data_IF_531196803955
#
_entry.id   IF_531196803955
#
_cell.length_a   1.000
_cell.length_b   1.000
_cell.length_c   1.000
_cell.angle_alpha   90.00
_cell.angle_beta   90.00
_cell.angle_gamma   90.00
#
_symmetry.space_group_name_H-M   'P 1'
#
loop_
_entity.id
_entity.type
_entity.pdbx_description
1 polymer ?
#
# COMPACT_ATOMS: atom_id res chain seq x y z
N UNK A 1 -9.80 -24.97 4.31
CA UNK A 1 -9.75 -24.06 5.24
C UNK A 1 -8.13 -23.40 5.10
N UNK A 2 -7.74 -22.22 4.97
CA UNK A 2 -6.44 -22.10 4.49
C UNK A 2 -6.23 -21.01 5.78
N UNK A 3 -5.03 -21.07 6.12
CA UNK A 3 -4.63 -19.91 7.46
C UNK A 3 -3.52 -19.41 6.89
N UNK A 4 -3.29 -18.29 6.13
CA UNK A 4 -2.22 -17.52 6.04
C UNK A 4 -2.27 -16.54 7.01
N UNK A 5 -1.13 -16.77 7.77
CA UNK A 5 -0.50 -15.90 8.75
C UNK A 5 0.03 -14.86 8.16
N UNK A 6 0.43 -13.46 8.80
CA UNK A 6 0.67 -12.33 8.02
C UNK A 6 0.89 -11.36 9.00
N UNK A 7 2.33 -11.08 9.03
CA UNK A 7 3.03 -10.18 9.91
C UNK A 7 2.77 -8.71 9.56
N UNK A 8 2.74 -7.81 10.34
CA UNK A 8 2.59 -6.46 9.81
C UNK A 8 4.52 -5.65 9.96
N UNK A 9 4.62 -5.13 8.98
CA UNK A 9 6.08 -4.17 9.10
C UNK A 9 5.90 -2.15 9.03
N UNK A 10 4.51 -2.32 9.17
CA UNK A 10 3.81 -0.87 9.38
C UNK A 10 3.08 -0.93 10.38
N UNK A 11 2.20 0.20 11.19
CA UNK A 11 1.49 -0.07 11.63
C UNK A 11 -0.09 -0.44 11.09
N UNK A 12 -1.13 -1.07 11.36
CA UNK A 12 -2.07 -1.42 10.31
C UNK A 12 -3.49 -0.78 11.44
N UNK A 13 -3.96 -0.07 10.07
CA UNK A 13 -5.45 0.79 10.84
C UNK A 13 -6.76 0.17 9.54
N UNK A 14 -7.36 0.16 10.26
CA UNK A 14 -8.73 0.19 9.80
C UNK A 14 -9.71 1.30 10.24
N UNK A 15 -10.68 1.55 9.60
CA UNK A 15 -12.06 2.46 10.56
C UNK A 15 -12.99 1.91 10.46
N UNK A 16 -13.52 2.07 11.59
CA UNK A 16 -14.66 1.87 12.03
C UNK A 16 -16.03 2.75 11.74
N UNK A 17 -16.81 2.90 11.85
CA UNK A 17 -18.43 3.09 11.53
C UNK A 17 -18.50 4.84 11.75
N UNK A 18 -17.24 4.96 13.16
CA UNK A 18 -17.36 6.45 14.11
C UNK A 18 -16.23 7.01 13.39
N UNK A 19 -15.15 6.13 12.47
CA UNK A 19 -13.88 6.64 12.16
C UNK A 19 -12.51 6.36 13.44
N UNK A 20 -13.12 5.56 14.32
CA UNK A 20 -11.83 5.49 15.35
C UNK A 20 -11.41 3.76 14.96
N UNK A 21 -10.76 3.20 16.00
CA UNK A 21 -10.65 1.86 15.81
C UNK A 21 -10.82 1.13 17.00
N UNK A 22 -11.78 0.41 17.57
CA UNK A 22 -12.08 -0.17 18.65
C UNK A 22 -11.48 -1.82 18.48
N UNK A 23 -11.33 -1.86 16.99
CA UNK A 23 -11.15 -3.49 16.38
C UNK A 23 -10.07 -3.49 15.05
N UNK A 24 -9.59 -4.42 14.57
CA UNK A 24 -9.33 -4.32 12.93
C UNK A 24 -10.31 -4.94 12.16
N UNK A 25 -11.40 -3.83 11.72
CA UNK A 25 -12.37 -3.96 10.99
C UNK A 25 -11.95 -5.10 9.59
N UNK A 26 -12.79 -6.27 9.94
CA UNK A 26 -12.73 -7.12 8.08
C UNK A 26 -13.20 -6.01 6.84
N UNK A 27 -13.93 -5.17 7.01
CA UNK A 27 -14.60 -4.54 6.01
C UNK A 27 -13.63 -3.32 5.24
N UNK A 28 -12.71 -2.68 6.32
CA UNK A 28 -11.73 -2.25 5.61
C UNK A 28 -10.95 -2.51 5.11
N UNK A 29 -10.32 -3.86 5.52
CA UNK A 29 -9.43 -4.88 4.97
C UNK A 29 -9.57 -5.14 3.27
N UNK A 30 -11.62 -5.72 3.35
CA UNK A 30 -11.39 -6.48 2.35
C UNK A 30 -12.13 -4.80 1.47
N UNK A 31 -11.97 -3.93 1.70
CA UNK A 31 -12.08 -3.16 0.11
C UNK A 31 -10.65 -2.85 -0.29
N UNK A 32 -10.05 -3.09 0.86
CA UNK A 32 -8.58 -2.84 0.49
C UNK A 32 -7.70 -3.45 -0.14
N UNK A 33 -8.21 -4.78 0.30
CA UNK A 33 -7.94 -6.68 -1.05
C UNK A 33 -8.39 -6.49 -2.35
N UNK A 34 -10.09 -6.15 -2.15
CA UNK A 34 -10.60 -5.72 -3.23
C UNK A 34 -9.71 -5.02 -4.31
N UNK A 35 -9.31 -3.84 -4.01
CA UNK A 35 -9.04 -2.80 -4.25
C UNK A 35 -7.68 -3.28 -5.83
N UNK A 36 -6.43 -3.48 -4.66
CA UNK A 36 -5.70 -4.62 -5.24
C UNK A 36 -5.72 -5.57 -6.05
N UNK A 37 -6.97 -6.73 -5.82
CA UNK A 37 -7.41 -7.35 -7.18
C UNK A 37 -8.06 -7.06 -8.28
N UNK A 38 -8.83 -5.79 -8.06
CA UNK A 38 -9.27 -5.30 -9.28
C UNK A 38 -8.21 -4.67 -9.91
N UNK A 39 -7.06 -3.79 -9.49
CA UNK A 39 -5.88 -3.51 -10.14
C UNK A 39 -5.12 -4.57 -10.85
N UNK A 40 -5.08 -5.67 -10.11
CA UNK A 40 -4.50 -7.08 -11.01
C UNK A 40 -5.14 -8.18 -11.35
N UNK A 41 -6.72 -7.81 -11.82
CA UNK A 41 -7.42 -8.29 -12.68
C UNK A 41 -7.36 -7.13 -13.78
N UNK A 42 -7.17 -6.10 -13.71
CA UNK A 42 -7.21 -5.05 -15.08
C UNK A 42 -6.13 -5.13 -16.00
N UNK A 43 -4.79 -5.32 -14.98
CA UNK A 43 -3.75 -5.59 -15.54
C UNK A 43 -3.65 -6.89 -16.45
N UNK A 44 -4.44 -7.72 -16.02
CA UNK A 44 -4.26 -9.58 -16.65
C UNK A 44 -5.35 -9.60 -18.02
N UNK A 45 -5.87 -8.04 -18.36
CA UNK A 45 -7.12 -7.99 -19.44
C UNK A 45 -8.43 -8.90 -18.65
N UNK A 46 -8.53 -8.85 -17.21
CA UNK A 46 -10.10 -9.55 -17.23
C UNK A 46 -10.74 -8.17 -16.84
N UNK A 47 -12.14 -8.49 -16.55
CA UNK A 47 -13.18 -7.97 -16.77
C UNK A 47 -13.20 -7.12 -15.11
N UNK A 48 -13.51 -5.78 -14.76
CA UNK A 48 -13.75 -5.00 -13.66
C UNK A 48 -14.89 -4.31 -13.99
N UNK A 49 -16.04 -3.96 -13.03
CA UNK A 49 -17.33 -3.50 -13.18
C UNK A 49 -16.37 -1.59 -12.74
N UNK A 50 -16.87 -0.71 -13.82
CA UNK A 50 -16.78 0.47 -13.64
C UNK A 50 -17.57 1.23 -12.68
N UNK A 51 -17.62 1.37 -11.02
CA UNK A 51 -18.63 2.19 -10.30
C UNK A 51 -20.02 2.06 -10.44
N UNK A 52 -20.19 0.81 -11.08
CA UNK A 52 -21.63 0.20 -10.87
C UNK A 52 -21.86 -1.09 -10.19
N UNK A 53 -22.86 -1.45 -9.34
CA UNK A 53 -22.83 -2.48 -8.55
C UNK A 53 -23.32 -3.77 -9.98
N UNK A 54 -22.61 -4.56 -9.92
CA UNK A 54 -22.66 -5.88 -10.78
C UNK A 54 -24.12 -6.39 -9.77
N UNK A 55 -24.51 -6.92 -10.45
CA UNK A 55 -25.85 -7.84 -10.08
C UNK A 55 -26.22 -8.81 -10.97
N UNK A 56 -26.34 -10.50 -9.85
CA UNK A 56 -26.46 -11.20 -10.09
C UNK A 56 -27.62 -11.77 -11.01
N UNK A 57 -27.40 -12.48 -12.45
CA UNK A 57 -28.61 -12.51 -13.54
C UNK A 57 -27.89 -13.87 -14.25
N UNK A 58 -28.81 -14.75 -13.52
CA UNK A 58 -28.22 -16.15 -14.37
C UNK A 58 -28.51 -16.38 -16.12
N UNK A 59 -29.32 -15.36 -16.47
CA UNK A 59 -29.94 -15.08 -17.97
C UNK A 59 -28.75 -13.97 -18.56
N UNK A 60 -28.06 -13.78 -18.18
CA UNK A 60 -26.86 -12.73 -18.87
C UNK A 60 -25.36 -13.40 -18.65
N UNK A 61 -24.71 -13.16 -19.91
CA UNK A 61 -22.97 -13.80 -20.07
C UNK A 61 -22.31 -13.58 -18.69
N UNK A 62 -21.83 -14.03 -18.19
CA UNK A 62 -20.91 -14.04 -17.12
C UNK A 62 -21.96 -14.19 -16.07
N UNK A 63 -23.37 -14.42 -16.19
CA UNK A 63 -24.14 -13.92 -14.50
C UNK A 63 -24.54 -12.81 -14.63
N UNK A 64 -23.64 -11.95 -15.03
CA UNK A 64 -23.88 -10.26 -14.92
C UNK A 64 -23.00 -9.85 -14.38
N UNK A 65 -21.64 -10.76 -13.76
CA UNK A 65 -20.43 -10.21 -12.96
C UNK A 65 -19.54 -10.17 -13.46
N UNK A 66 -18.70 -9.14 -12.93
CA UNK A 66 -16.77 -9.50 -13.62
C UNK A 66 -16.10 -10.35 -12.38
N UNK A 67 -14.98 -10.62 -12.93
CA UNK A 67 -14.12 -11.38 -12.77
C UNK A 67 -13.81 -11.02 -11.17
N UNK A 68 -13.67 -9.70 -10.50
CA UNK A 68 -13.85 -9.26 -9.05
C UNK A 68 -15.19 -9.81 -8.52
N UNK A 69 -15.99 -9.34 -9.10
CA UNK A 69 -17.19 -9.46 -8.13
C UNK A 69 -17.85 -10.98 -7.65
N UNK A 70 -17.11 -11.95 -8.91
CA UNK A 70 -17.14 -13.26 -8.73
C UNK A 70 -16.07 -13.98 -7.50
N UNK A 71 -15.32 -13.64 -6.89
CA UNK A 71 -14.85 -13.81 -5.58
C UNK A 71 -14.77 -13.26 -4.35
N UNK A 72 -15.43 -11.13 -4.81
CA UNK A 72 -15.41 -10.22 -3.92
C UNK A 72 -16.87 -10.45 -3.29
N UNK A 73 -17.77 -10.84 -4.15
CA UNK A 73 -19.31 -10.64 -4.45
C UNK A 73 -20.05 -9.20 -4.29
N UNK A 74 -21.18 -9.41 -4.71
CA UNK A 74 -22.02 -8.43 -5.79
C UNK A 74 -23.64 -8.62 -5.28
N UNK A 75 -24.50 -7.44 -5.79
CA UNK A 75 -25.89 -7.99 -5.51
C UNK A 75 -26.48 -8.93 -5.97
N UNK A 76 -27.00 -10.02 -5.12
CA UNK A 76 -27.66 -10.94 -5.47
C UNK A 76 -26.25 -12.71 -5.47
N UNK A 77 -25.54 -11.67 -5.24
CA UNK A 77 -24.02 -13.05 -5.45
C UNK A 77 -23.16 -12.96 -4.08
N UNK A 78 -23.01 -14.15 -2.87
CA UNK A 78 -22.02 -13.64 -1.92
C UNK A 78 -20.73 -14.33 -2.85
N UNK A 79 -19.70 -13.66 -1.21
CA UNK A 79 -18.53 -13.41 -1.57
C UNK A 79 -18.30 -14.77 -1.43
N UNK A 80 -17.23 -15.56 -1.79
CA UNK A 80 -16.37 -17.07 -1.92
C UNK A 80 -16.03 -17.23 -0.53
N UNK A 81 -14.90 -16.20 0.24
CA UNK A 81 -14.22 -16.35 1.26
C UNK A 81 -15.18 -15.49 2.38
N UNK A 82 -14.23 -15.75 3.95
CA UNK A 82 -14.63 -15.37 4.91
C UNK A 82 -12.94 -14.84 5.29
N UNK A 83 -12.77 -13.46 5.47
CA UNK A 83 -11.61 -12.84 5.86
C UNK A 83 -11.93 -13.05 7.85
N UNK A 84 -10.73 -13.52 8.59
CA UNK A 84 -11.31 -13.30 9.64
C UNK A 84 -10.00 -12.66 10.22
N UNK A 85 -9.94 -11.01 11.61
CA UNK A 85 -8.73 -10.69 12.05
C UNK A 85 -8.61 -10.94 13.39
N UNK A 86 -7.92 -10.96 13.48
CA UNK A 86 -7.66 -11.10 15.40
C UNK A 86 -6.27 -10.35 15.69
N UNK A 87 -6.21 -10.32 17.22
CA UNK A 87 -4.93 -9.75 17.84
C UNK A 87 -4.59 -8.51 17.43
N UNK A 88 -3.33 -7.90 17.93
CA UNK A 88 -2.84 -7.31 17.72
C UNK A 88 -2.70 -6.14 18.78
N UNK A 89 -2.08 -4.90 19.55
CA UNK A 89 -2.33 -4.10 20.39
C UNK A 89 -2.21 -2.41 19.91
N UNK A 90 -2.68 -1.77 20.96
CA UNK A 90 -2.66 -0.40 20.64
C UNK A 90 -1.20 0.53 19.73
N UNK A 91 -1.21 1.22 19.55
CA UNK A 91 0.19 1.80 19.43
C UNK A 91 0.37 2.78 20.41
N UNK A 92 -0.52 3.62 20.84
CA UNK A 92 -0.63 4.64 21.74
C UNK A 92 -1.39 4.23 23.29
N UNK A 93 -0.96 3.10 23.27
CA UNK A 93 -1.91 2.92 24.27
C UNK A 93 -3.25 2.68 24.16
N UNK A 94 -4.33 2.35 25.52
CA UNK A 94 -5.56 1.47 25.60
C UNK A 94 -7.13 2.89 24.89
N UNK A 95 -6.37 3.98 24.84
CA UNK A 95 -7.30 5.08 24.36
C UNK A 95 -7.49 4.91 22.80
N UNK A 96 -8.54 4.07 22.35
CA UNK A 96 -9.12 3.98 21.05
C UNK A 96 -9.39 5.50 20.63
N UNK A 97 -10.03 6.93 21.08
CA UNK A 97 -10.00 8.04 20.75
C UNK A 97 -9.20 8.46 20.64
N UNK A 98 -7.54 7.96 20.93
CA UNK A 98 -6.18 9.03 20.96
C UNK A 98 -5.92 9.26 19.95
N UNK A 99 -5.90 10.22 18.92
CA UNK A 99 -5.38 11.10 17.63
C UNK A 99 -4.21 11.75 17.93
N UNK A 100 -3.19 11.33 17.09
CA UNK A 100 -1.87 12.04 16.67
C UNK A 100 -1.68 13.06 15.39
N UNK A 101 -1.23 14.00 15.51
CA UNK A 101 -1.21 15.21 14.21
C UNK A 101 0.30 15.21 13.94
N UNK A 102 1.15 14.33 12.68
CA UNK A 102 2.32 14.50 12.65
C UNK A 102 2.62 15.80 11.83
N UNK A 103 2.98 17.34 11.82
CA UNK A 103 3.47 18.14 11.09
C UNK A 103 4.43 18.35 10.27
N UNK A 104 4.64 17.99 9.04
CA UNK A 104 5.82 17.93 8.46
C UNK A 104 6.92 19.11 8.37
N UNK A 105 7.93 19.30 8.62
CA UNK A 105 8.63 20.49 8.26
C UNK A 105 8.41 21.38 7.69
N UNK A 106 8.45 23.06 8.21
CA UNK A 106 7.75 24.17 7.03
C UNK A 106 6.73 23.78 7.13
N UNK A 107 5.70 23.14 7.94
CA UNK A 107 4.36 22.74 7.09
C UNK A 107 3.47 23.52 8.77
N UNK A 108 2.03 23.95 8.40
CA UNK A 108 1.13 24.62 9.13
C UNK A 108 0.03 23.15 9.02
N UNK A 109 -0.09 22.48 8.47
CA UNK A 109 -0.76 21.58 8.70
C UNK A 109 -0.66 20.18 8.81
N UNK A 110 -1.33 19.28 9.64
CA UNK A 110 -0.16 18.05 9.51
C UNK A 110 -1.36 17.03 8.98
N UNK A 111 -1.07 15.80 9.63
CA UNK A 111 -1.57 14.35 9.08
C UNK A 111 -1.95 13.63 10.12
N UNK A 112 -3.09 13.44 10.33
CA UNK A 112 -4.08 12.76 11.62
C UNK A 112 -4.02 11.67 11.59
N UNK A 113 -3.09 11.33 12.61
CA UNK A 113 -2.86 9.65 12.80
C UNK A 113 -4.17 9.38 13.77
N UNK A 114 -4.83 8.60 14.06
CA UNK A 114 -5.50 7.29 14.78
C UNK A 114 -5.27 6.97 15.76
N UNK A 115 -5.46 5.49 16.61
CA UNK A 115 -4.52 4.96 17.06
C UNK A 115 -4.59 3.67 16.59
N UNK A 116 -3.62 3.19 15.33
CA UNK A 116 -3.61 1.99 14.89
C UNK A 116 -3.13 0.78 15.66
N UNK A 117 -3.28 -0.19 15.43
CA UNK A 117 -3.08 -1.45 15.58
C UNK A 117 -1.49 -2.22 15.32
N UNK A 118 -0.88 -2.85 15.96
CA UNK A 118 0.49 -3.33 15.61
C UNK A 118 0.88 -4.56 16.07
N UNK A 119 1.36 -5.67 15.63
CA UNK A 119 1.77 -6.95 15.70
C UNK A 119 2.91 -6.64 16.55
N UNK A 120 2.76 -7.84 17.47
CA UNK A 120 4.06 -8.11 18.54
C UNK A 120 4.00 -9.39 18.56
N UNK A 121 4.87 -9.82 19.32
CA UNK A 121 5.67 -11.54 19.66
C UNK A 121 4.18 -11.49 20.77
N UNK A 122 3.92 -10.85 22.06
CA UNK A 122 2.67 -11.24 22.65
C UNK A 122 1.50 -11.19 22.22
N UNK A 123 0.88 -9.92 21.17
CA UNK A 123 -0.23 -10.18 20.67
C UNK A 123 -0.25 -9.95 19.27
N UNK A 124 0.27 -10.92 18.29
CA UNK A 124 0.77 -11.26 17.01
C UNK A 124 -0.85 -10.62 16.25
N UNK A 125 -0.93 -10.05 15.71
CA UNK A 125 -2.06 -10.02 14.41
C UNK A 125 -2.42 -11.31 13.68
N UNK A 126 -3.45 -12.05 13.66
CA UNK A 126 -3.45 -13.22 12.46
C UNK A 126 -4.80 -12.65 11.81
N UNK A 127 -4.47 -12.89 10.58
CA UNK A 127 -5.26 -13.00 9.36
C UNK A 127 -5.60 -14.44 9.57
N UNK A 128 -7.36 -14.87 8.44
CA UNK A 128 -7.55 -16.11 8.11
C UNK A 128 -8.68 -16.24 7.46
N UNK A 129 -8.41 -16.90 6.47
CA UNK A 129 -9.47 -17.19 4.60
C UNK A 129 -9.76 -18.24 5.11
N UNK A 130 -11.25 -18.48 5.39
CA UNK A 130 -12.11 -19.48 5.45
C UNK A 130 -13.16 -19.33 4.04
N UNK A 131 -12.37 -20.00 2.54
CA UNK A 131 -13.02 -20.88 1.70
C UNK A 131 -14.64 -21.04 2.33
N UNK A 132 -15.43 -20.80 1.37
CA UNK A 132 -17.28 -20.66 1.61
C UNK A 132 -17.89 -21.75 1.30
N UNK A 133 -16.66 -22.17 0.10
CA UNK A 133 -17.00 -23.58 -0.93
C UNK A 133 -16.15 -24.17 -1.28
N UNK A 134 -16.46 -25.68 -1.43
CA UNK A 134 -15.73 -26.48 -1.69
C UNK A 134 -14.64 -26.01 -3.01
N UNK A 135 -15.52 -25.91 -3.98
CA UNK A 135 -14.86 -25.64 -5.40
C UNK A 135 -14.12 -24.17 -5.27
N UNK A 136 -13.86 -23.82 -4.74
CA UNK A 136 -12.79 -22.20 -4.26
C UNK A 136 -11.40 -22.67 -4.10
N UNK A 137 -11.07 -23.58 -4.47
CA UNK A 137 -9.48 -23.91 -4.22
C UNK A 137 -8.30 -22.41 -5.41
N UNK A 138 -8.80 -22.40 -5.94
CA UNK A 138 -9.07 -21.03 -6.89
C UNK A 138 -8.59 -19.88 -6.36
N UNK A 139 -9.81 -19.50 -5.25
CA UNK A 139 -9.64 -18.06 -4.69
C UNK A 139 -8.60 -17.90 -3.70
N UNK A 140 -8.36 -19.58 -3.32
CA UNK A 140 -7.20 -19.42 -1.71
C UNK A 140 -5.84 -18.60 -2.68
N UNK A 141 -5.99 -19.39 -3.84
CA UNK A 141 -4.39 -18.94 -4.99
C UNK A 141 -4.62 -18.18 -5.84
N UNK A 142 -5.57 -17.31 -5.94
CA UNK A 142 -5.69 -15.66 -6.17
C UNK A 142 -5.20 -14.76 -5.16
N UNK A 143 -5.97 -15.38 -3.85
CA UNK A 143 -5.85 -14.22 -2.78
C UNK A 143 -4.30 -14.39 -2.24
N UNK A 144 -3.68 -15.77 -2.03
CA UNK A 144 -2.42 -15.54 -2.05
C UNK A 144 -1.22 -14.82 -3.21
N UNK A 145 -1.55 -14.78 -4.05
CA UNK A 145 -0.94 -13.78 -5.27
C UNK A 145 -1.01 -12.47 -5.22
N UNK A 146 -2.11 -11.90 -4.74
CA UNK A 146 -2.62 -11.03 -4.25
C UNK A 146 -2.25 -10.22 -2.71
N UNK A 147 -1.85 -11.33 -2.42
CA UNK A 147 -0.96 -11.07 -0.65
C UNK A 147 0.45 -11.05 -1.07
N UNK A 148 0.99 -11.91 -1.74
CA UNK A 148 1.85 -11.40 -2.21
C UNK A 148 2.73 -9.92 -3.29
N UNK A 149 2.00 -9.83 -4.33
CA UNK A 149 2.05 -8.64 -4.46
C UNK A 149 1.97 -7.63 -3.68
N UNK A 150 1.11 -7.40 -2.69
CA UNK A 150 0.69 -6.41 -1.17
C UNK A 150 2.18 -6.47 -0.53
N UNK A 151 2.47 -7.56 -0.49
CA UNK A 151 4.22 -8.46 0.73
C UNK A 151 5.16 -7.22 -0.03
N UNK A 152 5.28 -7.01 -1.19
CA UNK A 152 6.72 -6.45 -1.80
C UNK A 152 6.76 -5.40 -2.28
N UNK A 153 5.31 -4.69 -2.72
CA UNK A 153 5.25 -3.49 -3.27
C UNK A 153 4.41 -2.48 -2.76
N UNK A 154 3.85 -2.75 -1.87
CA UNK A 154 2.15 -2.31 -1.68
C UNK A 154 2.11 -2.59 0.22
N UNK A 155 1.22 -2.08 0.34
CA UNK A 155 0.16 -1.68 1.65
C UNK A 155 -1.17 -2.50 1.53
N UNK A 156 -1.58 -2.79 2.58
CA UNK A 156 -2.91 -2.91 2.93
C UNK A 156 -3.99 -2.49 4.13
N UNK A 157 -5.05 -2.20 4.14
CA UNK A 157 -5.82 -1.40 4.84
C UNK A 157 -5.58 -0.10 4.61
N UNK A 158 -6.58 0.82 5.26
CA UNK A 158 -7.11 1.97 5.46
C UNK A 158 -6.08 2.79 6.25
N UNK A 159 -5.54 4.45 5.44
CA UNK A 159 -4.89 5.28 5.58
C UNK A 159 -3.39 4.92 5.18
N UNK A 160 -3.25 3.86 4.64
CA UNK A 160 -1.69 3.47 3.80
C UNK A 160 -0.96 4.73 3.02
N UNK A 161 -1.48 5.67 2.44
CA UNK A 161 -0.93 7.00 2.45
C UNK A 161 -0.51 7.87 3.06
N UNK A 162 -0.39 7.42 4.66
CA UNK A 162 0.09 8.11 5.56
C UNK A 162 1.25 7.02 6.09
N UNK A 163 1.55 5.80 5.66
CA UNK A 163 2.31 5.07 5.64
C UNK A 163 1.99 3.74 6.49
N UNK A 164 0.64 3.33 6.24
CA UNK A 164 0.45 1.99 7.44
C UNK A 164 0.21 0.88 6.59
N UNK A 165 0.03 -0.43 6.94
CA UNK A 165 -0.65 -1.58 6.33
C UNK A 165 0.87 -2.09 5.21
N UNK A 166 1.85 -1.94 5.54
CA UNK A 166 3.31 -2.64 4.97
C UNK A 166 2.87 -3.90 5.76
N UNK A 167 3.15 -5.31 5.35
CA UNK A 167 3.16 -6.78 5.36
C UNK A 167 4.42 -7.39 4.89
N UNK A 168 4.66 -8.29 6.27
CA UNK A 168 5.37 -10.01 5.36
C UNK A 168 4.66 -11.35 5.70
N UNK A 169 4.78 -11.62 4.58
CA UNK A 169 3.79 -12.97 4.21
C UNK A 169 4.43 -14.04 5.35
N UNK A 170 4.21 -14.19 5.94
CA UNK A 170 4.82 -15.79 6.77
C UNK A 170 4.12 -16.49 6.67
N UNK A 171 4.17 -17.12 5.08
CA UNK A 171 3.30 -18.25 4.50
C UNK A 171 4.43 -19.65 5.05
N UNK A 172 3.90 -20.57 5.31
CA UNK A 172 4.84 -21.98 5.08
C UNK A 172 4.96 -22.01 3.88
N UNK A 173 6.43 -22.39 3.66
CA UNK A 173 7.22 -22.65 2.55
C UNK A 173 6.48 -24.22 2.31
N UNK A 174 5.50 -25.02 2.23
CA UNK A 174 4.85 -25.51 1.64
C UNK A 174 4.83 -25.03 0.18
N UNK A 175 5.76 -25.36 -0.55
CA UNK A 175 5.88 -25.00 -2.09
C UNK A 175 4.61 -24.67 -3.05
N UNK A 176 4.76 -23.62 -3.48
CA UNK A 176 3.50 -23.25 -4.44
C UNK A 176 4.09 -24.35 -5.48
N UNK A 177 2.80 -25.23 -5.51
CA UNK A 177 3.01 -26.44 -6.62
C UNK A 177 2.88 -25.60 -8.08
N UNK A 178 3.64 -25.99 -9.41
CA UNK A 178 3.78 -25.41 -10.37
C UNK A 178 2.57 -24.75 -11.02
N UNK A 179 1.57 -25.33 -10.44
CA UNK A 179 -0.20 -24.92 -11.00
C UNK A 179 -0.60 -23.26 -10.37
N UNK A 180 0.35 -22.73 -9.18
CA UNK A 180 -0.12 -21.84 -8.72
C UNK A 180 0.23 -20.92 -9.54
N UNK A 181 1.03 -20.61 -10.67
CA UNK A 181 0.41 -18.96 -11.28
C UNK A 181 0.12 -19.27 -12.90
N UNK A 182 -0.76 -20.15 -12.50
CA UNK A 182 -2.01 -19.81 -13.69
C UNK A 182 -2.77 -18.11 -13.69
N UNK A 183 -2.29 -17.26 -14.03
CA UNK A 183 -3.25 -16.03 -14.19
C UNK A 183 -4.60 -15.93 -14.78
N UNK A 184 -4.36 -16.75 -15.75
CA UNK A 184 -5.66 -17.23 -16.76
C UNK A 184 -6.90 -17.59 -15.41
N UNK A 185 -6.46 -18.46 -14.07
CA UNK A 185 -7.83 -18.32 -13.41
C UNK A 185 -8.15 -16.90 -12.89
N UNK A 186 -7.48 -16.09 -12.77
CA UNK A 186 -7.63 -14.30 -12.24
C UNK A 186 -8.70 -14.03 -13.53
N UNK A 187 -8.61 -14.23 -14.86
CA UNK A 187 -9.78 -14.14 -15.08
C UNK A 187 -10.35 -15.54 -16.10
N UNK A 188 -12.04 -15.57 -15.40
CA UNK A 188 -12.76 -16.54 -15.85
C UNK A 188 -14.38 -16.07 -17.00
N UNK A 189 -14.45 -14.26 -17.35
CA UNK A 189 -14.81 -13.80 -18.13
C UNK A 189 -14.14 -13.72 -19.87
N UNK A 190 -15.13 -14.64 -20.44
CA UNK A 190 -14.59 -14.54 -22.07
C UNK A 190 -14.78 -12.82 -23.15
N UNK A 191 -15.32 -12.25 -21.59
CA UNK A 191 -15.69 -10.82 -22.16
C UNK A 191 -14.76 -10.35 -22.18
N UNK A 192 -13.18 -10.10 -22.64
CA UNK A 192 -12.65 -8.98 -22.18
C UNK A 192 -12.74 -7.29 -22.54
N UNK A 193 -12.32 -6.61 -21.17
CA UNK A 193 -12.37 -5.18 -21.37
C UNK A 193 -12.49 -4.46 -22.59
N UNK A 194 -13.79 -4.24 -23.09
CA UNK A 194 -13.53 -2.80 -24.35
C UNK A 194 -12.02 -2.44 -24.85
N UNK A 195 -12.25 -1.79 -23.61
CA UNK A 195 -11.43 -0.77 -23.05
C UNK A 195 -10.46 -1.03 -21.79
N UNK A 196 -9.03 -0.60 -21.62
CA UNK A 196 -8.30 -0.30 -21.12
C UNK A 196 -9.05 0.97 -20.28
N UNK A 197 -9.75 1.35 -18.82
CA UNK A 197 -10.14 2.52 -18.75
C UNK A 197 -8.71 3.04 -18.18
N UNK A 198 -8.05 3.82 -18.72
CA UNK A 198 -6.86 4.39 -18.36
C UNK A 198 -7.40 5.50 -17.28
N UNK A 199 -8.54 5.62 -17.01
CA UNK A 199 -8.89 6.24 -15.69
C UNK A 199 -8.66 5.54 -14.29
N UNK A 200 -8.84 4.38 -14.40
CA UNK A 200 -8.65 3.39 -13.23
C UNK A 200 -7.53 2.85 -13.11
N UNK A 201 -6.84 2.32 -11.78
CA UNK A 201 -6.01 1.66 -11.42
C UNK A 201 -6.40 0.24 -12.15
N UNK A 202 -4.73 -0.10 -12.83
CA UNK A 202 -4.49 -1.00 -13.55
C UNK A 202 -2.91 -1.16 -13.45
N UNK A 203 -2.32 -2.62 -13.24
CA UNK A 203 -0.63 -2.57 -12.97
C UNK A 203 -0.20 -1.85 -14.48
N UNK A 204 -0.89 -2.24 -15.27
CA UNK A 204 -0.54 -1.45 -16.65
C UNK A 204 0.13 0.07 -16.51
N UNK A 205 -0.83 0.50 -15.27
CA UNK A 205 -0.06 2.02 -15.03
C UNK A 205 -0.02 2.30 -14.03
N UNK A 206 0.36 1.34 -12.49
CA UNK A 206 1.22 1.27 -11.69
C UNK A 206 2.49 1.66 -11.85
N UNK A 207 3.44 1.91 -10.44
CA UNK A 207 4.24 1.84 -10.43
C UNK A 207 4.95 1.85 -9.22
N UNK A 208 6.11 1.09 -8.90
CA UNK A 208 6.51 0.59 -7.50
C UNK A 208 7.82 0.86 -7.02
N UNK A 209 8.35 1.40 -5.96
CA UNK A 209 9.82 1.81 -5.47
C UNK A 209 10.00 0.85 -4.19
N UNK A 210 11.14 0.43 -3.99
CA UNK A 210 11.45 -0.16 -2.60
C UNK A 210 13.09 0.95 -2.26
N UNK A 211 12.95 1.68 -1.73
CA UNK A 211 14.21 2.65 -1.37
C UNK A 211 14.57 1.82 0.39
N UNK A 212 16.04 1.72 -0.07
CA UNK A 212 16.85 1.42 1.07
C UNK A 212 17.84 2.03 1.61
N UNK A 213 17.80 2.06 3.08
CA UNK A 213 18.83 3.21 3.74
C UNK A 213 19.79 2.34 3.44
N UNK A 214 21.52 3.27 3.60
CA UNK A 214 22.55 2.61 3.61
C UNK A 214 22.67 1.70 4.79
N UNK A 215 23.33 0.15 3.94
CA UNK A 215 23.65 -0.90 5.43
C UNK A 215 23.97 -0.41 6.59
N UNK A 216 25.02 1.20 6.27
CA UNK A 216 25.82 1.63 7.22
C UNK A 216 24.84 2.64 8.50
N UNK A 217 23.46 2.60 8.03
CA UNK A 217 22.87 3.26 8.89
C UNK A 217 22.62 2.62 10.59
N UNK A 218 23.20 2.73 11.54
CA UNK A 218 22.17 3.00 12.81
C UNK A 218 21.41 2.81 12.52
N UNK A 219 20.69 1.79 13.66
CA UNK A 219 19.06 1.92 14.14
C UNK A 219 18.29 3.21 14.78
N UNK A 220 19.45 4.17 15.05
CA UNK A 220 19.24 5.82 15.09
C UNK A 220 19.26 6.87 14.27
N UNK A 221 19.30 6.70 13.14
CA UNK A 221 19.32 7.33 11.46
C UNK A 221 18.15 8.31 11.70
N UNK A 222 16.91 7.88 12.39
CA UNK A 222 15.93 8.71 12.33
C UNK A 222 16.39 10.18 13.51
N UNK A 223 16.48 9.98 14.41
CA UNK A 223 17.29 10.88 15.12
C UNK A 223 17.91 12.24 14.32
N UNK A 224 18.24 11.74 13.32
CA UNK A 224 19.42 12.95 12.37
C UNK A 224 18.19 13.42 11.18
N UNK A 225 17.29 12.30 11.20
CA UNK A 225 16.05 13.19 9.78
C UNK A 225 15.19 13.85 10.47
N UNK A 226 15.03 15.36 9.41
CA UNK A 226 13.88 16.52 9.87
C UNK A 226 12.40 15.71 9.28
N UNK A 227 11.79 15.41 10.32
CA UNK A 227 10.39 14.35 10.38
C UNK A 227 9.24 15.36 10.52
N UNK A 228 9.56 16.51 11.29
CA UNK A 228 9.00 17.66 11.39
C UNK A 228 8.38 17.53 13.34
N UNK A 229 6.82 18.13 13.46
CA UNK A 229 6.73 17.97 14.86
C UNK A 229 5.27 17.33 15.37
N UNK A 230 5.14 17.07 16.62
CA UNK A 230 4.36 16.12 16.52
C UNK A 230 3.09 17.24 17.48
N UNK A 231 1.29 17.37 17.51
CA UNK A 231 0.68 17.79 18.06
C UNK A 231 0.17 16.60 18.64
N UNK A 232 -0.69 16.45 19.84
CA UNK A 232 -1.15 15.11 20.67
C UNK A 232 -2.60 16.18 20.60
N UNK A 233 -3.66 15.39 20.40
CA UNK A 233 -5.24 15.70 20.09
C UNK A 233 -6.37 14.40 20.33
N UNK A 234 -6.91 14.82 21.87
CA UNK A 234 -8.15 14.38 22.32
C UNK A 234 -9.44 14.69 21.06
N UNK A 235 -9.27 15.28 20.73
CA UNK A 235 -10.61 15.69 19.31
C UNK A 235 -9.54 16.72 18.18
N UNK A 236 -10.76 16.88 16.99
CA UNK A 236 -10.33 18.40 16.38
C UNK A 236 -9.82 19.68 16.72
N UNK A 237 -10.55 19.64 17.93
CA UNK A 237 -11.00 21.09 18.17
C UNK A 237 -10.18 21.20 19.82
N UNK A 238 -9.49 19.99 20.64
CA UNK A 238 -8.79 20.44 21.73
C UNK A 238 -7.63 19.50 22.05
N UNK A 239 -6.33 20.43 21.83
CA UNK A 239 -5.16 20.00 22.12
C UNK A 239 -5.05 19.67 23.49
N UNK A 240 -3.98 18.24 23.66
CA UNK A 240 -3.93 17.84 25.40
C UNK A 240 -2.68 18.57 25.58
N UNK A 241 -1.60 19.05 25.32
CA UNK A 241 0.05 19.60 25.29
C UNK A 241 0.64 20.06 24.08
N UNK A 242 1.89 20.96 24.84
CA UNK A 242 2.13 21.69 23.83
C UNK A 242 2.52 20.99 23.02
N UNK A 243 3.76 20.99 21.28
CA UNK A 243 4.10 20.86 20.24
C UNK A 243 5.42 20.21 21.06
N UNK A 244 5.76 18.77 20.42
CA UNK A 244 6.67 17.90 20.79
C UNK A 244 7.29 17.77 19.65
N UNK A 245 8.91 17.58 19.99
CA UNK A 245 9.70 17.00 18.68
C UNK A 245 9.58 15.79 18.41
N UNK A 246 9.29 15.67 17.38
CA UNK A 246 9.01 14.14 16.54
C UNK A 246 9.86 12.94 16.82
N UNK A 247 11.29 13.42 17.42
CA UNK A 247 11.90 12.23 17.37
C UNK A 247 11.48 11.88 18.75
N UNK A 248 10.95 12.61 20.62
CA UNK A 248 10.80 12.22 21.39
C UNK A 248 9.40 11.16 21.05
N UNK A 249 8.81 11.32 20.22
CA UNK A 249 7.56 10.48 19.64
C UNK A 249 7.94 9.37 18.89
N UNK A 250 9.14 9.98 18.07
CA UNK A 250 9.62 8.42 17.49
C UNK A 250 10.47 7.42 18.08
N UNK A 251 10.63 8.29 19.53
CA UNK A 251 11.51 7.28 20.64
C UNK A 251 10.41 6.44 21.20
N UNK A 252 9.23 6.66 21.65
CA UNK A 252 7.76 6.66 22.17
C UNK A 252 7.51 5.56 21.57
N UNK A 253 7.44 5.54 20.15
CA UNK A 253 6.51 4.79 18.77
C UNK A 253 7.67 3.59 18.93
N UNK A 254 8.87 3.33 19.06
CA UNK A 254 9.68 2.71 19.13
C UNK A 254 10.05 1.73 20.06
N UNK A 255 10.03 2.46 21.13
CA UNK A 255 10.25 1.74 22.59
C UNK A 255 9.53 1.02 23.44
N UNK A 256 8.62 1.26 23.19
CA UNK A 256 7.57 -0.09 23.46
C UNK A 256 7.47 -1.45 22.22
N UNK A 257 7.68 -0.76 21.39
CA UNK A 257 7.12 -1.84 20.19
C UNK A 257 7.65 -1.80 18.19
N UNK A 258 8.70 -0.74 18.58
CA UNK A 258 9.84 -0.98 18.10
C UNK A 258 9.92 -1.14 16.24
N UNK A 259 9.40 -1.46 15.74
CA UNK A 259 9.61 -1.99 14.09
C UNK A 259 9.39 -0.85 12.90
N UNK A 260 8.88 0.16 13.17
CA UNK A 260 8.87 1.48 11.91
C UNK A 260 9.18 3.03 12.37
N UNK A 261 9.31 3.67 11.41
CA UNK A 261 9.40 4.99 11.89
C UNK A 261 8.65 5.96 10.66
N UNK A 262 7.90 7.33 11.50
CA UNK A 262 6.94 7.25 10.70
C UNK A 262 7.04 8.89 9.26
N UNK A 263 8.12 8.13 8.19
CA UNK A 263 8.23 9.29 7.74
C UNK A 263 7.36 9.92 6.44
N UNK A 264 6.66 9.33 6.35
CA UNK A 264 5.21 9.43 5.25
C UNK A 264 4.96 10.89 5.18
N UNK A 265 4.79 11.56 6.19
CA UNK A 265 4.30 12.86 5.98
C UNK A 265 5.07 13.77 5.83
N UNK A 266 6.66 13.61 5.93
CA UNK A 266 7.74 14.57 5.51
C UNK A 266 8.07 13.98 4.08
N UNK A 267 7.85 12.81 3.89
CA UNK A 267 8.15 12.74 2.43
C UNK A 267 7.36 13.30 1.37
N UNK A 268 5.96 13.22 1.88
CA UNK A 268 4.92 13.89 1.19
C UNK A 268 4.90 15.42 1.00
N UNK A 269 5.65 15.83 2.35
CA UNK A 269 5.95 17.23 2.08
C UNK A 269 6.20 18.17 1.66
N UNK A 270 7.63 17.33 1.04
CA UNK A 270 8.95 18.08 0.66
C UNK A 270 8.77 17.52 -1.35
N UNK A 271 8.14 16.36 -1.26
CA UNK A 271 7.35 16.28 -2.46
C UNK A 271 6.25 17.08 -3.08
N UNK A 272 5.73 17.18 -2.19
CA UNK A 272 4.71 18.39 -2.75
C UNK A 272 4.88 20.27 -2.54
N UNK A 273 5.60 20.31 -1.25
CA UNK A 273 5.90 21.92 -1.47
C UNK A 273 7.49 22.19 -1.86
N UNK A 274 8.55 21.07 -1.31
CA UNK A 274 9.61 21.30 -1.11
C UNK A 274 10.25 21.35 -3.10
N UNK A 275 11.54 22.89 -2.17
CA UNK A 275 12.38 23.26 -4.15
C UNK A 275 12.99 22.24 -4.52
N UNK A 276 12.22 20.78 -4.61
CA UNK A 276 13.12 20.11 -5.30
C UNK A 276 11.79 19.98 -6.05
N UNK A 277 10.89 19.59 -6.55
CA UNK A 277 9.53 19.38 -7.57
C UNK A 277 9.83 20.15 -8.81
N UNK A 278 10.40 19.79 -9.88
CA UNK A 278 9.84 20.35 -11.25
C UNK A 278 8.48 21.44 -11.22
N UNK A 279 8.07 21.96 -11.76
CA UNK A 279 7.22 22.86 -12.57
C UNK A 279 5.93 21.32 -12.86
N UNK A 280 6.32 20.45 -12.75
CA UNK A 280 5.52 18.93 -12.95
C UNK A 280 4.69 18.82 -11.96
N UNK A 281 5.75 18.11 -10.91
CA UNK A 281 4.79 17.63 -9.19
C UNK A 281 3.88 18.97 -8.78
N UNK A 282 4.72 20.03 -9.12
CA UNK A 282 4.07 21.02 -8.55
C UNK A 282 2.49 21.19 -9.07
N UNK A 283 2.54 21.07 -10.60
CA UNK A 283 1.03 21.51 -11.21
C UNK A 283 0.30 20.40 -11.23
N UNK A 284 0.80 19.11 -11.24
CA UNK A 284 -0.49 17.94 -10.66
C UNK A 284 -0.93 17.77 -9.52
N UNK A 285 -0.29 18.82 -8.50
CA UNK A 285 -0.54 18.55 -6.84
C UNK A 285 -2.01 18.05 -6.26
N UNK A 286 -2.86 18.61 -7.32
CA UNK A 286 -4.59 18.30 -6.67
C UNK A 286 -4.85 16.95 -6.97
N UNK A 287 -4.19 16.73 -8.19
CA UNK A 287 -4.42 15.23 -9.32
C UNK A 287 -3.78 14.39 -8.12
N UNK A 288 -2.57 14.21 -7.90
CA UNK A 288 -1.63 13.38 -7.67
C UNK A 288 -1.59 12.93 -5.99
N UNK A 289 -1.63 13.96 -5.35
CA UNK A 289 -1.35 13.99 -3.73
C UNK A 289 -3.24 14.02 -3.29
N UNK A 290 -4.17 14.26 -3.76
CA UNK A 290 -5.64 14.13 -3.54
C UNK A 290 -5.96 15.47 -3.12
N UNK A 291 -6.86 15.97 -2.57
CA UNK A 291 -7.35 16.81 -2.25
C UNK A 291 -8.99 17.04 -1.35
N UNK A 292 -9.72 17.73 -0.44
CA UNK A 292 -10.78 17.56 -0.25
C UNK A 292 -11.09 19.04 0.00
N UNK A 293 -11.77 19.41 -0.75
CA UNK A 293 -12.60 21.19 -0.90
C UNK A 293 -14.61 20.79 -0.99
N UNK A 294 -14.49 21.30 0.48
CA UNK A 294 -16.13 20.85 0.88
C UNK A 294 -16.17 19.75 0.81
N UNK A 295 -17.47 19.41 -0.24
CA UNK A 295 -17.91 17.67 -0.58
C UNK A 295 -17.26 17.45 -1.34
N UNK A 296 -15.87 17.68 -2.42
CA UNK A 296 -15.30 17.34 -3.34
C UNK A 296 -14.06 16.47 -2.73
N UNK A 297 -13.99 15.63 -2.80
CA UNK A 297 -12.91 14.58 -2.61
C UNK A 297 -12.08 13.74 -3.88
N UNK A 298 -11.03 13.44 -3.56
CA UNK A 298 -10.23 12.92 -4.16
C UNK A 298 -9.15 12.46 -3.81
N UNK A 299 -9.06 11.01 -3.80
CA UNK A 299 -8.13 9.81 -2.81
C UNK A 299 -6.87 10.58 -3.94
N UNK A 300 -5.55 9.90 -3.07
CA UNK A 300 -4.24 10.10 -3.54
C UNK A 300 -3.71 9.03 -4.63
N UNK A 301 -3.05 9.28 -5.24
CA UNK A 301 -2.42 8.34 -6.04
C UNK A 301 -1.08 7.95 -6.27
N UNK A 302 -0.60 8.51 -4.99
CA UNK A 302 0.87 8.17 -4.29
C UNK A 302 0.81 8.08 -3.14
N UNK A 303 0.94 6.92 -2.54
CA UNK A 303 1.30 5.72 -1.40
C UNK A 303 3.11 6.18 -1.27
N UNK A 304 2.98 6.27 0.10
CA UNK A 304 4.67 6.01 0.97
C UNK A 304 4.50 5.52 1.93
N UNK A 305 5.31 4.64 2.35
CA UNK A 305 5.16 3.74 3.56
C UNK A 305 5.90 4.75 4.51
N UNK A 306 5.22 4.25 5.73
CA UNK A 306 6.79 4.62 7.30
C UNK A 306 8.11 3.17 6.78
N UNK A 307 9.25 3.72 7.44
CA UNK A 307 10.12 3.21 7.07
C UNK A 307 10.12 1.97 8.37
N UNK A 308 10.71 0.87 7.71
CA UNK A 308 10.96 -0.65 8.27
C UNK A 308 12.05 -1.26 8.08
N UNK A 309 12.12 -2.61 8.78
CA UNK A 309 12.93 -3.57 8.84
C UNK A 309 12.51 -4.56 8.48
N UNK A 310 13.10 -5.26 7.31
CA UNK A 310 12.89 -6.29 6.78
C UNK A 310 14.65 -6.76 6.28
N UNK A 311 14.30 -8.15 7.03
CA UNK A 311 16.34 -8.69 6.97
C UNK A 311 17.42 -8.33 7.45
N UNK A 312 16.90 -7.54 8.76
CA UNK A 312 17.64 -6.47 9.14
C UNK A 312 18.25 -5.26 7.93
N UNK A 313 17.67 -5.07 7.39
CA UNK A 313 17.47 -4.07 6.24
C UNK A 313 16.28 -2.37 6.73
N UNK A 314 16.78 -1.07 6.56
CA UNK A 314 15.75 -0.25 6.62
C UNK A 314 15.80 0.03 5.39
N UNK A 315 14.02 -0.09 5.08
CA UNK A 315 13.97 0.68 3.74
C UNK A 315 12.13 1.16 3.80
N UNK A 316 11.87 1.86 2.69
CA UNK A 316 10.86 1.61 2.55
C UNK A 316 10.00 1.96 1.52
N UNK A 317 8.77 2.11 1.16
CA UNK A 317 8.02 1.86 -0.17
C UNK A 317 7.28 3.16 -1.09
N UNK A 318 7.92 3.71 -2.06
CA UNK A 318 6.81 4.99 -2.80
C UNK A 318 5.82 3.68 -3.72
N UNK A 319 4.59 3.94 -4.04
CA UNK A 319 3.80 2.88 -5.15
C UNK A 319 2.64 4.39 -5.59
N UNK A 320 2.47 3.80 -6.52
CA UNK A 320 0.78 4.48 -6.96
C UNK A 320 0.91 4.29 -8.55
N UNK A 321 -0.40 5.39 -9.08
CA UNK A 321 -1.16 5.04 -10.26
C UNK A 321 -1.27 6.26 -11.22
N UNK A 322 -1.24 6.49 -12.07
CA UNK A 322 -1.81 7.67 -12.62
C UNK A 322 -2.57 7.02 -13.91
N UNK A 323 -3.39 8.02 -14.47
CA UNK A 323 -4.18 7.73 -15.46
C UNK A 323 -3.21 8.02 -16.87
N UNK A 324 -3.83 7.42 -17.90
CA UNK A 324 -2.78 8.16 -19.01
C UNK A 324 -3.15 9.09 -19.62
N UNK A 325 -2.25 10.09 -18.77
CA UNK A 325 -2.42 11.67 -19.38
C UNK A 325 -0.98 11.76 -19.98
N UNK A 326 -1.20 13.45 -20.81
CA UNK A 326 -0.04 13.80 -21.37
C UNK A 326 1.08 14.34 -20.49
N UNK A 327 0.52 14.48 -18.77
CA UNK A 327 1.54 14.85 -18.12
C UNK A 327 2.21 13.64 -17.47
N UNK A 328 1.61 12.28 -17.93
CA UNK A 328 2.01 10.94 -17.03
C UNK A 328 3.90 10.71 -16.63
N UNK A 329 3.91 10.59 -17.70
CA UNK A 329 5.66 10.08 -18.24
C UNK A 329 6.42 11.29 -17.68
N UNK A 330 6.26 12.84 -17.66
CA UNK A 330 6.82 13.83 -17.07
C UNK A 330 7.42 13.34 -15.47
N UNK A 331 6.15 12.94 -14.93
CA UNK A 331 5.42 12.94 -13.60
C UNK A 331 6.39 11.79 -12.88
N UNK A 332 6.34 10.95 -13.88
CA UNK A 332 7.11 9.81 -13.87
C UNK A 332 8.56 9.26 -13.92
N UNK A 333 8.79 9.65 -14.38
CA UNK A 333 9.98 10.01 -14.82
C UNK A 333 10.96 10.99 -14.09
N UNK A 334 10.74 12.27 -13.20
CA UNK A 334 10.53 12.88 -11.92
C UNK A 334 10.39 12.11 -10.40
N UNK A 335 9.81 11.58 -10.78
CA UNK A 335 9.58 10.45 -9.30
C UNK A 335 10.53 9.73 -9.35
N UNK A 336 10.86 8.84 -10.52
CA UNK A 336 12.10 8.11 -10.98
C UNK A 336 13.27 8.22 -10.39
N UNK A 337 13.28 9.55 -11.23
CA UNK A 337 14.41 10.27 -10.57
C UNK A 337 15.02 10.40 -9.47
N UNK A 338 14.14 11.22 -8.34
CA UNK A 338 14.26 11.36 -7.24
C UNK A 338 14.33 9.97 -6.28
N UNK A 339 13.55 8.73 -6.67
CA UNK A 339 13.34 7.74 -5.61
C UNK A 339 15.16 7.20 -6.39
N UNK A 340 15.73 6.96 -7.69
CA UNK A 340 17.30 6.34 -8.10
C UNK A 340 18.23 6.85 -8.50
N UNK A 341 18.00 8.49 -8.06
CA UNK A 341 18.94 9.07 -8.63
C UNK A 341 19.52 10.34 -7.60
N UNK A 342 18.22 11.38 -7.22
CA UNK A 342 18.37 12.34 -6.47
C UNK A 342 18.93 11.98 -4.87
N UNK A 343 20.24 11.73 -4.72
CA UNK A 343 20.59 11.95 -2.97
C UNK A 343 20.26 13.19 -2.29
N UNK A 344 20.50 14.40 -2.73
CA UNK A 344 20.07 15.78 -2.09
C UNK A 344 18.85 15.88 -1.78
N UNK A 345 17.80 14.93 -2.43
CA UNK A 345 16.07 14.91 -2.15
C UNK A 345 15.90 14.47 -0.73
N UNK A 346 16.80 13.12 -0.46
CA UNK A 346 16.26 12.53 0.49
C UNK A 346 17.65 12.92 1.78
N UNK A 347 18.72 13.44 1.29
CA UNK A 347 19.42 13.81 2.18
C UNK A 347 19.01 15.11 3.00
N UNK A 348 18.32 15.74 2.46
CA UNK A 348 17.85 16.92 3.33
C UNK A 348 16.29 16.61 3.64
N UNK A 349 16.02 15.58 4.07
CA UNK A 349 14.87 14.80 4.95
C UNK A 349 15.69 13.91 6.08
N UNK A 350 16.44 13.16 5.33
CA UNK A 350 16.58 11.96 7.02
C UNK A 350 18.68 12.20 7.09
N UNK A 351 19.11 13.13 6.55
CA UNK A 351 20.49 13.78 6.45
C UNK A 351 21.16 13.03 5.75
N UNK A 352 22.44 13.13 5.82
CA UNK A 352 23.75 12.99 4.80
C UNK A 352 23.62 11.41 4.61
N UNK A 353 23.56 11.06 3.26
CA UNK A 353 23.87 9.08 3.33
C UNK A 353 22.74 8.67 3.92
N UNK A 354 21.65 9.08 4.04
CA UNK A 354 20.49 8.16 4.93
C UNK A 354 20.40 6.77 3.83
N UNK A 355 19.39 7.72 2.45
CA UNK A 355 19.00 6.51 1.29
C UNK A 355 19.91 6.24 0.22
N UNK A 356 20.18 4.51 0.45
CA UNK A 356 20.95 4.39 -1.18
C UNK A 356 20.39 4.33 -2.05
N UNK A 357 20.58 5.72 -2.88
CA UNK A 357 19.39 5.74 -4.05
C UNK A 357 20.08 4.60 -5.22
N UNK A 358 21.38 4.12 -5.48
CA UNK A 358 21.86 3.53 -6.44
C UNK A 358 21.31 1.66 -6.04
N UNK A 359 20.84 1.39 -5.04
CA UNK A 359 19.79 0.55 -4.31
C UNK A 359 18.55 0.63 -4.35
N UNK A 360 17.91 1.34 -4.98
CA UNK A 360 16.68 2.11 -4.97
C UNK A 360 16.08 0.87 -5.95
N UNK A 361 15.03 -0.22 -5.89
CA UNK A 361 14.63 -0.62 -7.36
C UNK A 361 12.92 0.48 -7.40
N UNK A 362 13.13 0.38 -8.64
CA UNK A 362 11.75 0.45 -9.46
C UNK A 362 11.27 -0.15 -10.42
N UNK A 363 10.16 -0.15 -10.57
CA UNK A 363 9.49 -0.96 -11.04
C UNK A 363 7.87 -0.35 -11.90
N UNK A 364 8.18 -0.69 -13.23
CA UNK A 364 7.03 -0.26 -13.88
C UNK A 364 6.91 -0.83 -15.31
N UNK A 365 5.41 -1.58 -15.75
CA UNK A 365 5.45 -2.19 -16.90
C UNK A 365 5.97 -1.50 -18.09
N UNK A 366 6.31 -2.42 -18.94
CA UNK A 366 6.71 -1.58 -20.13
C UNK A 366 7.02 -0.06 -20.35
N UNK A 367 7.99 -0.27 -19.57
CA UNK A 367 8.38 1.36 -19.38
C UNK A 367 10.36 0.93 -19.35
N UNK A 368 10.75 2.13 -19.68
CA UNK A 368 12.36 1.56 -19.81
C UNK A 368 13.01 2.56 -18.38
N UNK A 369 12.09 2.78 -17.75
CA UNK A 369 12.34 3.42 -16.19
C UNK A 369 12.87 1.92 -15.26
N UNK A 370 11.89 0.82 -15.86
CA UNK A 370 12.18 -0.46 -15.08
C UNK A 370 13.35 -1.09 -14.37
N UNK A 371 14.18 -0.78 -13.24
CA UNK A 371 15.35 -0.97 -13.01
C UNK A 371 15.68 -2.30 -13.24
N UNK A 372 14.72 -3.48 -12.85
CA UNK A 372 14.90 -4.77 -13.29
C UNK A 372 15.22 -5.35 -14.58
N UNK A 373 13.76 -5.29 -14.79
CA UNK A 373 13.18 -5.23 -16.47
C UNK A 373 12.81 -4.91 -17.85
N UNK A 374 14.26 -3.61 -17.71
CA UNK A 374 13.42 -2.41 -18.58
C UNK A 374 12.43 -3.09 -20.22
N UNK A 375 11.36 -2.50 -20.13
CA UNK A 375 10.86 -2.50 -21.44
C UNK A 375 9.90 -4.39 -21.20
N UNK A 376 9.75 -4.54 -20.25
CA UNK A 376 9.05 -6.12 -20.21
C UNK A 376 7.29 -5.53 -20.79
N UNK A 377 7.10 -6.27 -22.02
CA UNK A 377 5.83 -6.53 -22.70
C UNK A 377 4.82 -7.59 -21.55
N UNK A 378 5.14 -8.28 -21.20
CA UNK A 378 4.65 -9.78 -20.91
C UNK A 378 4.12 -9.31 -19.64
N UNK A 379 2.80 -9.20 -19.56
CA UNK A 379 2.04 -9.07 -18.03
C UNK A 379 2.44 -10.19 -16.98
N UNK A 380 2.11 -11.15 -17.21
CA UNK A 380 2.33 -12.79 -16.50
C UNK A 380 4.26 -12.89 -16.20
N UNK A 381 4.91 -12.75 -16.92
CA UNK A 381 6.68 -12.25 -16.30
C UNK A 381 6.36 -11.33 -15.90
N UNK A 382 6.39 -10.10 -16.12
CA UNK A 382 6.42 -8.85 -15.18
C UNK A 382 5.76 -9.53 -13.68
N UNK A 383 4.36 -10.24 -13.72
CA UNK A 383 4.00 -10.15 -12.23
C UNK A 383 4.71 -11.47 -11.95
N UNK A 384 5.22 -12.11 -12.58
CA UNK A 384 6.03 -13.33 -11.57
C UNK A 384 7.12 -12.34 -10.80
N UNK A 385 8.22 -11.62 -11.63
CA UNK A 385 9.18 -10.87 -11.27
C UNK A 385 8.80 -10.37 -9.96
N UNK A 386 7.53 -9.37 -10.52
CA UNK A 386 7.32 -8.91 -9.23
C UNK A 386 7.40 -9.69 -7.85
N UNK A 387 6.44 -10.93 -7.65
CA UNK A 387 6.32 -11.74 -6.82
C UNK A 387 7.24 -12.32 -6.38
N UNK A 388 8.81 -12.19 -7.04
CA UNK A 388 9.92 -12.97 -6.51
C UNK A 388 9.56 -14.52 -7.15
N UNK A 389 8.69 -15.15 -8.52
CA UNK A 389 8.63 -16.37 -8.02
C UNK A 389 9.29 -16.66 -9.27
N UNK A 390 10.37 -18.00 -8.94
CA UNK A 390 11.42 -18.44 -10.09
C UNK A 390 10.26 -19.28 -10.48
N UNK A 391 10.90 -19.35 -12.39
CA UNK A 391 10.29 -19.90 -13.11
C UNK A 391 11.23 -21.52 -13.16
N UNK A 392 9.64 -22.17 -13.12
CA UNK A 392 10.05 -23.95 -13.34
C UNK A 392 11.37 -23.93 -14.53
N UNK A 393 12.23 -24.95 -13.79
CA UNK A 393 13.24 -25.34 -14.36
C UNK A 393 12.26 -26.51 -15.74
N UNK A 394 12.66 -26.11 -17.14
CA UNK A 394 12.53 -26.95 -18.13
C UNK A 394 12.62 -28.64 -18.06
#
# INVERSE_FOLDING_TARGET
>A
MAQLKLTTLTPLWTGGADGTVDRLHETGLLGSLRWWYEALVRGVGGHVCDGGTCTYDSTKPNDGLCDVCRVFGATGWRRRFRLTVDGGEYLFGDDQKRRINIVAPGGHRGWYFGNPRISTSNHPITFTIHTLRPDADDVVNNLHLLLLLISHWGAFGAKTQHGHGVIQNDLPCEEPSPHLLDFNNLVRSTTRSASTNDALPSLENMFFSVAYLHSEAQDTWWKDAELGQMKESLSKNQIISGSFTLQRFVEAWRLDKGFSVPIAPAVRYKLRYGNSGSSVLKSANDEFFGYVRGMQRKATMLHISNAYKKEGQWQFRIWGWLPASTSRDALLNELCTIATSNAGFWDGIFGAHAVDVKKTVWREFNSPRDTVHPNQTNMPAFLRSLMQIEEPQP
#
